data_IF_775475843897
#
_entry.id   IF_775475843897
#
_cell.length_a   1.000
_cell.length_b   1.000
_cell.length_c   1.000
_cell.angle_alpha   90.00
_cell.angle_beta   90.00
_cell.angle_gamma   90.00
#
_symmetry.space_group_name_H-M   'P 1'
#
loop_
_entity.id
_entity.type
_entity.pdbx_description
1 polymer ?
#
# COMPACT_ATOMS: atom_id res chain seq x y z
N UNK A 1 18.47 14.23 -21.50
CA UNK A 1 18.83 13.18 -20.17
C UNK A 1 17.11 12.55 -19.72
N UNK A 2 17.10 11.13 -20.39
CA UNK A 2 15.48 10.23 -20.41
C UNK A 2 15.10 10.24 -18.84
N UNK A 3 13.86 10.19 -18.45
CA UNK A 3 13.25 10.00 -16.99
C UNK A 3 14.15 8.48 -16.11
N UNK A 4 14.59 7.74 -17.04
CA UNK A 4 15.17 6.81 -16.17
C UNK A 4 16.89 7.50 -16.08
N UNK A 5 17.45 8.02 -16.41
CA UNK A 5 18.72 8.88 -16.54
C UNK A 5 18.53 9.70 -15.52
N UNK A 6 17.71 10.27 -15.41
CA UNK A 6 16.87 11.74 -14.71
C UNK A 6 16.72 10.51 -12.99
N UNK A 7 16.58 9.36 -13.14
CA UNK A 7 16.46 8.70 -11.37
C UNK A 7 17.86 8.61 -11.53
N UNK A 8 18.67 7.92 -12.07
CA UNK A 8 19.74 7.73 -11.38
C UNK A 8 20.69 8.55 -11.08
N UNK A 9 20.70 10.34 -11.64
CA UNK A 9 21.41 10.89 -10.98
C UNK A 9 20.90 11.87 -10.26
N UNK A 10 19.56 11.66 -9.66
CA UNK A 10 19.07 12.16 -8.81
C UNK A 10 19.70 12.55 -7.44
N UNK A 11 19.62 13.88 -7.35
CA UNK A 11 20.56 14.53 -6.14
C UNK A 11 20.48 13.84 -4.74
N UNK A 12 22.04 13.28 -4.23
CA UNK A 12 22.05 12.61 -3.21
C UNK A 12 21.41 10.95 -3.30
N UNK A 13 21.59 10.52 -4.69
CA UNK A 13 21.36 9.01 -4.66
C UNK A 13 22.39 8.15 -4.50
N UNK A 14 23.69 9.15 -5.31
CA UNK A 14 25.11 7.97 -5.11
C UNK A 14 25.62 7.54 -3.45
N UNK A 15 25.44 8.44 -2.61
CA UNK A 15 25.36 8.60 -1.34
C UNK A 15 24.69 7.36 -0.88
N UNK A 16 23.04 7.27 -1.28
CA UNK A 16 22.01 6.14 -0.95
C UNK A 16 22.62 5.09 -1.38
N UNK A 17 22.80 5.00 -2.90
CA UNK A 17 23.34 3.48 -2.94
C UNK A 17 24.84 3.17 -2.15
N UNK A 18 25.58 3.86 -1.73
CA UNK A 18 26.81 3.56 -1.07
C UNK A 18 25.85 3.21 0.45
N UNK A 19 25.42 3.64 1.10
CA UNK A 19 24.92 3.73 2.75
C UNK A 19 23.85 2.37 2.16
N UNK A 20 22.94 1.93 1.02
CA UNK A 20 22.70 0.59 0.89
C UNK A 20 23.90 -0.89 1.26
N UNK A 21 25.12 -0.52 0.00
CA UNK A 21 25.79 -1.31 -0.08
C UNK A 21 26.49 -1.35 1.50
N UNK A 22 26.90 -0.78 2.02
CA UNK A 22 27.09 -0.62 4.46
C UNK A 22 25.81 -1.43 4.82
N UNK A 23 24.85 -1.03 4.37
CA UNK A 23 23.83 -2.09 5.06
C UNK A 23 23.81 -2.92 4.87
N UNK A 24 23.49 -3.54 3.54
CA UNK A 24 23.72 -5.14 3.10
C UNK A 24 24.95 -6.02 3.34
N UNK A 25 25.84 -4.90 4.03
CA UNK A 25 27.70 -5.68 4.21
C UNK A 25 27.08 -6.27 6.09
N UNK A 26 26.42 -4.88 6.72
CA UNK A 26 26.61 -5.18 7.79
C UNK A 26 25.08 -5.78 8.84
N UNK A 27 23.93 -6.00 8.05
CA UNK A 27 23.20 -7.15 7.94
C UNK A 27 23.26 -8.35 7.51
N UNK A 28 24.58 -8.58 6.82
CA UNK A 28 24.78 -9.42 5.99
C UNK A 28 23.79 -10.18 4.91
N UNK A 29 23.10 -9.33 4.22
CA UNK A 29 22.23 -9.50 3.55
C UNK A 29 22.69 -10.25 2.03
N UNK A 30 22.25 -11.56 1.53
CA UNK A 30 23.01 -12.10 0.42
C UNK A 30 21.78 -12.09 -0.33
N UNK A 31 20.99 -12.07 -0.32
CA UNK A 31 20.19 -12.28 -1.76
C UNK A 31 18.83 -10.57 -1.45
N UNK A 32 18.47 -10.02 -2.40
CA UNK A 32 17.25 -8.87 -3.00
C UNK A 32 16.29 -9.12 -3.83
N UNK A 33 15.24 -8.54 -3.42
CA UNK A 33 13.96 -8.86 -3.85
C UNK A 33 13.86 -7.49 -4.62
N UNK A 34 14.32 -7.28 -5.56
CA UNK A 34 14.10 -5.77 -6.63
C UNK A 34 12.63 -6.15 -7.11
N UNK A 35 11.54 -5.26 -6.52
CA UNK A 35 10.21 -5.39 -6.26
C UNK A 35 9.31 -4.06 -6.76
N UNK A 36 8.25 -4.43 -7.88
CA UNK A 36 7.43 -3.51 -8.04
C UNK A 36 5.91 -4.27 -7.67
N UNK A 37 5.40 -3.04 -8.22
CA UNK A 37 3.53 -3.30 -8.21
C UNK A 37 2.71 -3.63 -9.55
N UNK A 38 2.48 -4.26 -10.11
CA UNK A 38 1.70 -4.87 -11.05
C UNK A 38 -0.06 -4.16 -10.90
N UNK A 39 -1.12 -3.38 -11.54
CA UNK A 39 -2.30 -3.21 -11.85
C UNK A 39 -2.98 -3.61 -11.19
N UNK A 40 -3.20 -5.57 -10.51
CA UNK A 40 -3.58 -6.16 -10.12
C UNK A 40 -3.75 -6.04 -8.08
N UNK A 41 -2.35 -5.00 -7.72
CA UNK A 41 -1.95 -4.81 -6.72
C UNK A 41 -0.63 -5.71 -6.29
N UNK A 42 -0.37 -7.09 -7.19
CA UNK A 42 0.21 -7.90 -7.05
C UNK A 42 1.85 -7.34 -6.86
N UNK A 43 2.52 -7.88 -5.80
CA UNK A 43 3.84 -7.23 -5.83
C UNK A 43 4.59 -8.65 -7.01
N UNK A 44 5.75 -8.19 -7.95
CA UNK A 44 6.45 -8.70 -9.11
C UNK A 44 7.55 -7.93 -8.96
N UNK A 45 8.73 -8.85 -9.31
CA UNK A 45 9.77 -8.90 -9.50
C UNK A 45 10.87 -9.87 -9.67
N UNK A 46 12.14 -9.53 -9.09
CA UNK A 46 13.38 -10.36 -9.45
C UNK A 46 14.20 -10.39 -8.55
N UNK A 47 14.64 -12.15 -8.06
CA UNK A 47 15.47 -11.83 -6.87
C UNK A 47 17.16 -12.22 -7.63
N UNK A 48 17.64 -11.42 -6.61
CA UNK A 48 19.16 -11.05 -7.10
C UNK A 48 20.10 -11.13 -5.85
N UNK A 49 21.40 -12.04 -6.15
CA UNK A 49 22.22 -12.17 -5.07
C UNK A 49 22.97 -10.34 -4.72
N UNK A 50 23.00 -9.92 -3.67
CA UNK A 50 23.37 -8.99 -3.06
C UNK A 50 24.77 -7.75 -3.55
N UNK A 51 25.57 -9.11 -3.75
CA UNK A 51 26.81 -8.79 -4.45
C UNK A 51 26.40 -7.61 -5.88
N UNK A 52 25.46 -8.14 -6.37
CA UNK A 52 24.78 -7.06 -7.59
C UNK A 52 24.64 -5.67 -7.57
N UNK A 53 24.31 -5.34 -6.19
CA UNK A 53 23.76 -4.15 -5.57
C UNK A 53 23.81 -2.91 -6.98
N UNK A 54 25.25 -2.84 -6.78
CA UNK A 54 26.08 -1.16 -7.10
C UNK A 54 25.59 -1.25 -8.76
N UNK A 55 25.53 -2.50 -9.64
CA UNK A 55 25.13 -2.70 -10.40
C UNK A 55 23.83 -2.37 -11.18
N UNK A 56 22.89 -3.21 -10.45
CA UNK A 56 21.62 -2.50 -10.58
C UNK A 56 21.12 -1.60 -10.02
N UNK A 57 21.66 -0.66 -9.30
CA UNK A 57 21.45 0.75 -8.81
C UNK A 57 21.93 1.53 -10.14
N UNK A 58 22.14 1.48 -10.89
CA UNK A 58 22.83 1.95 -11.98
C UNK A 58 22.01 1.91 -12.91
N UNK A 59 21.88 0.68 -13.12
CA UNK A 59 21.74 0.05 -14.71
C UNK A 59 20.15 -0.71 -14.33
N UNK A 60 19.60 -1.03 -13.57
CA UNK A 60 18.31 -2.06 -13.13
C UNK A 60 18.57 -3.29 -13.61
N UNK A 61 17.44 -4.04 -13.59
CA UNK A 61 17.77 -5.39 -13.69
C UNK A 61 15.99 -5.16 -14.57
N UNK A 62 16.10 -6.03 -15.91
CA UNK A 62 15.18 -6.39 -16.86
C UNK A 62 14.06 -7.28 -16.95
N UNK A 63 12.88 -7.40 -17.20
CA UNK A 63 11.75 -8.32 -16.96
C UNK A 63 10.83 -7.45 -18.04
N UNK A 64 9.93 -8.79 -18.55
CA UNK A 64 9.02 -8.79 -19.36
C UNK A 64 8.14 -7.36 -19.28
N UNK A 65 7.39 -6.71 -20.18
CA UNK A 65 6.41 -5.54 -19.44
C UNK A 65 5.30 -6.30 -19.68
N UNK A 66 5.06 -7.09 -20.05
CA UNK A 66 3.57 -8.38 -19.25
C UNK A 66 3.10 -8.47 -17.62
N UNK A 67 4.33 -8.30 -17.39
CA UNK A 67 4.79 -8.53 -15.61
C UNK A 67 3.73 -7.80 -15.06
N UNK A 68 3.97 -6.17 -15.60
CA UNK A 68 2.93 -4.89 -14.85
C UNK A 68 1.53 -5.67 -15.03
N UNK A 69 1.24 -6.43 -15.94
CA UNK A 69 -0.32 -7.26 -15.45
C UNK A 69 0.04 -8.23 -15.63
N UNK A 70 0.52 -8.82 -14.48
CA UNK A 70 0.72 -10.47 -13.88
C UNK A 70 1.09 -11.28 -15.20
N UNK A 71 1.06 -11.10 -16.63
CA UNK A 71 1.34 -12.00 -17.84
C UNK A 71 -0.32 -12.15 -17.96
N UNK A 72 -1.55 -11.99 -17.05
CA UNK A 72 -2.85 -12.39 -17.71
C UNK A 72 -2.98 -12.30 -18.74
N UNK A 73 -4.42 -13.16 -19.42
CA UNK A 73 -4.91 -13.22 -20.41
C UNK A 73 -6.18 -12.32 -20.30
N UNK A 74 -6.58 -12.05 -21.20
CA UNK A 74 -8.27 -11.90 -21.26
C UNK A 74 -8.80 -12.59 -21.55
N UNK A 75 -10.49 -13.03 -21.25
CA UNK A 75 -11.24 -13.96 -21.84
C UNK A 75 -11.54 -14.59 -23.17
N UNK A 76 -10.49 -13.84 -23.85
CA UNK A 76 -10.45 -14.25 -25.51
C UNK A 76 -9.30 -14.97 -25.79
N UNK A 77 -8.32 -15.00 -24.44
CA UNK A 77 -6.55 -15.46 -24.43
C UNK A 77 -5.85 -14.95 -24.90
N UNK A 78 -6.00 -13.44 -24.70
CA UNK A 78 -5.07 -11.95 -25.23
C UNK A 78 -4.93 -11.73 -23.75
N UNK A 79 -3.06 -11.50 -23.90
CA UNK A 79 -2.25 -10.94 -23.30
C UNK A 79 -3.02 -9.60 -22.65
N UNK A 80 -3.08 -9.28 -21.22
CA UNK A 80 -3.28 -7.97 -21.00
C UNK A 80 -2.11 -7.03 -21.19
N UNK A 81 -2.59 -5.93 -21.74
CA UNK A 81 -1.71 -5.18 -21.99
C UNK A 81 -0.55 -5.24 -22.86
N UNK A 82 0.36 -6.12 -22.58
CA UNK A 82 1.96 -6.22 -23.24
C UNK A 82 1.92 -7.76 -23.69
N UNK A 83 1.83 -8.45 -24.70
CA UNK A 83 1.92 -9.49 -25.44
C UNK A 83 3.26 -10.26 -25.32
N UNK A 84 3.66 -11.34 -25.94
CA UNK A 84 5.90 -12.01 -25.52
C UNK A 84 6.35 -11.28 -26.42
N UNK A 85 5.63 -10.58 -27.46
CA UNK A 85 6.82 -10.00 -28.09
C UNK A 85 7.08 -8.41 -28.27
N UNK A 86 6.47 -7.81 -26.67
CA UNK A 86 6.96 -6.38 -25.94
C UNK A 86 8.35 -6.65 -25.59
N UNK A 87 8.84 -5.62 -25.66
CA UNK A 87 10.15 -5.09 -24.83
C UNK A 87 10.19 -5.37 -22.91
N UNK A 88 11.56 -6.01 -22.39
CA UNK A 88 11.65 -5.58 -21.32
C UNK A 88 11.56 -4.51 -20.54
N UNK A 89 10.94 -4.41 -19.31
CA UNK A 89 11.50 -2.69 -18.60
C UNK A 89 12.54 -2.85 -18.02
N UNK A 90 12.68 -1.72 -17.63
CA UNK A 90 13.98 -1.42 -16.94
C UNK A 90 13.38 -0.88 -15.47
N UNK A 91 13.87 -1.93 -14.27
CA UNK A 91 13.45 -1.50 -12.88
C UNK A 91 14.48 -1.13 -12.20
N UNK A 92 14.27 0.20 -12.00
CA UNK A 92 15.87 0.79 -11.17
C UNK A 92 15.20 0.97 -9.55
N UNK A 93 16.05 0.45 -8.82
CA UNK A 93 15.50 0.31 -6.75
C UNK A 93 15.65 1.97 -6.26
N UNK A 94 14.53 1.79 -5.97
CA UNK A 94 14.67 3.48 -4.81
C UNK A 94 15.71 3.28 -3.33
N UNK A 95 16.48 3.45 -3.59
CA UNK A 95 17.36 2.72 -2.10
C UNK A 95 17.23 2.95 -0.80
N UNK A 96 16.68 4.14 -0.81
CA UNK A 96 16.08 4.18 0.61
C UNK A 96 14.48 3.35 0.85
N UNK A 97 14.14 2.79 0.28
CA UNK A 97 13.16 1.57 0.41
C UNK A 97 13.44 0.54 1.09
N UNK A 98 15.27 0.28 1.17
CA UNK A 98 15.71 -0.82 1.19
C UNK A 98 15.46 -1.50 2.90
N UNK A 99 15.03 -2.66 2.87
CA UNK A 99 14.62 -3.36 4.10
C UNK A 99 15.19 -4.86 4.00
N UNK A 100 16.06 -5.41 4.95
CA UNK A 100 15.44 -6.58 5.72
C UNK A 100 14.56 -7.52 5.97
N UNK A 101 14.23 -8.68 5.24
CA UNK A 101 12.79 -9.22 6.01
C UNK A 101 13.01 -10.00 7.25
N UNK A 102 12.23 -9.60 8.32
CA UNK A 102 12.32 -10.18 9.54
C UNK A 102 12.34 -11.48 9.96
N UNK A 103 11.54 -11.98 8.64
CA UNK A 103 11.64 -13.95 8.69
C UNK A 103 13.11 -14.80 8.11
N UNK A 104 13.63 -13.62 7.23
CA UNK A 104 14.79 -14.17 6.64
C UNK A 104 15.63 -13.48 6.25
N UNK A 105 16.55 -13.05 7.57
CA UNK A 105 18.07 -12.02 7.65
C UNK A 105 19.14 -12.37 6.78
N UNK A 106 19.04 -13.01 5.70
CA UNK A 106 20.15 -13.35 4.69
C UNK A 106 19.18 -12.22 3.45
N UNK A 107 18.15 -12.04 3.80
CA UNK A 107 16.98 -11.59 2.18
C UNK A 107 16.95 -10.01 2.40
N UNK A 108 16.90 -9.36 1.87
CA UNK A 108 16.09 -8.14 1.98
C UNK A 108 15.49 -7.52 0.64
N UNK A 109 13.82 -6.68 0.72
CA UNK A 109 13.33 -6.36 -0.54
C UNK A 109 14.03 -4.75 -0.91
N UNK A 110 13.70 -4.47 -1.90
CA UNK A 110 13.86 -2.67 -2.04
C UNK A 110 12.89 -2.30 -3.52
N UNK A 111 12.02 -1.33 -3.45
CA UNK A 111 10.93 -1.20 -4.17
C UNK A 111 11.50 -0.31 -5.56
N UNK A 112 10.89 -0.56 -6.46
CA UNK A 112 11.58 0.09 -8.04
C UNK A 112 10.62 0.82 -8.63
N UNK A 113 11.13 1.56 -9.42
CA UNK A 113 10.23 2.80 -10.32
C UNK A 113 10.93 2.09 -11.96
N UNK A 114 9.89 1.71 -12.70
CA UNK A 114 9.79 0.98 -13.97
C UNK A 114 10.36 2.40 -14.73
N UNK A 115 10.83 1.88 -15.62
CA UNK A 115 11.42 2.46 -17.04
C UNK A 115 11.29 1.85 -18.57
N UNK A 116 10.91 2.60 -19.56
CA UNK A 116 11.36 1.73 -20.86
C UNK A 116 12.52 1.32 -21.30
N UNK A 117 12.76 0.39 -22.15
CA UNK A 117 13.99 -0.13 -22.58
C UNK A 117 14.93 0.81 -22.77
N UNK A 118 16.23 0.75 -22.71
CA UNK A 118 16.72 1.73 -23.33
C UNK A 118 17.35 1.98 -25.22
N UNK A 119 17.13 0.05 -25.33
CA UNK A 119 17.12 -0.09 -26.37
C UNK A 119 15.74 0.23 -27.38
N UNK A 120 14.59 1.13 -26.70
CA UNK A 120 13.81 1.22 -27.51
C UNK A 120 13.84 2.00 -28.38
N UNK A 121 13.16 2.10 -29.72
CA UNK A 121 13.06 3.28 -30.74
C UNK A 121 12.62 4.12 -30.55
N UNK A 122 11.54 4.00 -29.86
CA UNK A 122 10.33 5.93 -29.47
C UNK A 122 10.59 5.42 -27.78
N UNK A 123 10.55 6.67 -27.10
CA UNK A 123 10.71 7.12 -25.82
C UNK A 123 11.86 6.22 -25.23
N UNK A 124 12.78 5.93 -25.73
CA UNK A 124 14.08 4.74 -24.62
C UNK A 124 13.78 5.42 -23.47
N UNK A 125 13.86 4.81 -22.41
CA UNK A 125 14.20 5.36 -20.84
C UNK A 125 13.11 6.29 -20.53
N UNK A 126 12.44 6.74 -21.31
CA UNK A 126 10.98 7.02 -20.18
C UNK A 126 10.37 6.53 -19.12
N UNK A 127 9.56 7.04 -18.57
CA UNK A 127 8.62 6.42 -17.50
C UNK A 127 7.91 5.49 -17.83
N UNK A 128 7.94 4.26 -17.22
CA UNK A 128 6.75 3.49 -18.04
C UNK A 128 5.63 3.85 -17.29
N UNK A 129 4.61 3.61 -18.32
CA UNK A 129 3.01 4.48 -18.12
C UNK A 129 2.34 3.43 -17.12
N UNK A 130 2.68 1.72 -17.68
CA UNK A 130 2.18 0.87 -16.36
C UNK A 130 2.80 0.32 -15.21
N UNK A 131 3.88 1.70 -14.83
CA UNK A 131 3.91 1.30 -13.18
C UNK A 131 3.28 2.49 -12.31
N UNK A 132 2.49 1.41 -11.63
CA UNK A 132 1.61 1.96 -10.39
C UNK A 132 1.95 2.55 -9.73
N UNK A 133 3.47 2.74 -8.75
CA UNK A 133 4.48 3.17 -8.36
C UNK A 133 4.86 4.84 -8.55
N UNK A 134 5.75 4.64 -9.77
CA UNK A 134 6.23 5.38 -10.25
C UNK A 134 4.58 6.80 -11.26
N UNK A 135 4.32 6.32 -11.41
CA UNK A 135 2.51 6.93 -11.38
C UNK A 135 2.13 7.94 -10.35
N UNK A 136 2.15 7.05 -8.93
CA UNK A 136 1.70 7.89 -7.77
C UNK A 136 3.15 9.25 -7.35
N UNK A 137 4.10 8.25 -7.59
CA UNK A 137 5.20 9.56 -7.49
C UNK A 137 5.22 10.44 -8.06
N UNK A 138 5.08 10.55 -9.23
CA UNK A 138 5.10 11.78 -10.25
C UNK A 138 3.84 12.47 -9.86
N UNK A 139 2.77 11.76 -10.01
CA UNK A 139 1.30 12.77 -10.07
C UNK A 139 1.17 13.50 -8.86
N UNK A 140 2.18 12.68 -7.40
CA UNK A 140 1.63 13.49 -6.69
C UNK A 140 2.74 14.37 -6.12
N UNK A 141 3.92 14.31 -7.34
CA UNK A 141 5.06 15.36 -7.30
C UNK A 141 4.51 16.20 -7.74
N UNK A 142 3.74 16.55 -8.82
CA UNK A 142 2.87 17.33 -9.91
C UNK A 142 2.22 18.04 -8.84
N UNK A 143 0.82 17.51 -7.77
CA UNK A 143 0.49 18.05 -7.30
C UNK A 143 0.59 18.93 -5.89
N UNK A 144 2.32 18.36 -5.79
CA UNK A 144 2.93 19.23 -4.34
C UNK A 144 3.28 20.57 -5.35
N UNK A 145 3.85 20.51 -6.71
CA UNK A 145 4.92 21.37 -7.40
C UNK A 145 3.36 22.58 -7.59
N UNK A 146 2.66 22.02 -8.32
CA UNK A 146 1.09 22.81 -8.71
C UNK A 146 0.63 23.83 -7.40
N UNK A 147 0.39 23.10 -5.95
CA UNK A 147 -0.98 23.29 -5.25
C UNK A 147 -0.04 23.73 -3.96
N UNK A 148 0.88 23.04 -3.55
CA UNK A 148 1.92 23.40 -2.43
C UNK A 148 1.14 22.80 -1.52
N UNK A 149 0.80 21.77 -1.88
CA UNK A 149 -0.57 20.95 -1.15
C UNK A 149 0.41 19.66 -0.92
N UNK A 150 0.22 18.87 0.32
CA UNK A 150 0.42 17.25 -0.03
C UNK A 150 -0.81 16.47 0.21
N UNK A 151 -0.77 15.72 -0.28
CA UNK A 151 -1.69 14.40 0.05
C UNK A 151 -1.44 13.04 1.34
N UNK A 152 -1.92 13.49 2.49
CA UNK A 152 -1.49 12.18 3.50
C UNK A 152 -2.63 11.74 4.10
N UNK A 153 -2.65 10.02 4.22
CA UNK A 153 -3.37 9.36 3.87
C UNK A 153 -3.17 8.26 5.28
N UNK A 154 -4.30 7.58 5.64
CA UNK A 154 -3.74 6.21 6.35
C UNK A 154 -5.23 5.41 5.80
N UNK A 155 -4.83 4.05 6.06
CA UNK A 155 -5.66 3.03 5.54
C UNK A 155 -6.35 1.96 6.70
N UNK A 156 -7.03 1.28 7.08
CA UNK A 156 -8.32 0.58 7.20
C UNK A 156 -8.08 -1.02 6.90
N UNK A 157 -7.06 -1.44 6.83
CA UNK A 157 -6.79 -2.80 6.07
C UNK A 157 -7.31 -3.86 6.57
N UNK A 158 -8.88 -4.24 6.40
CA UNK A 158 -9.53 -5.06 7.77
C UNK A 158 -8.96 -6.58 6.30
N UNK A 159 -9.01 -7.84 7.05
CA UNK A 159 -8.58 -8.96 7.16
C UNK A 159 -8.86 -10.42 7.74
N UNK A 160 -9.26 -11.27 6.58
CA UNK A 160 -9.58 -12.52 7.52
C UNK A 160 -8.56 -13.73 7.78
N UNK A 161 -8.32 -13.98 9.18
CA UNK A 161 -7.39 -15.12 9.18
C UNK A 161 -8.32 -16.30 9.00
N UNK A 162 -8.34 -17.26 7.97
CA UNK A 162 -8.95 -18.64 7.45
C UNK A 162 -7.85 -19.56 7.82
N UNK A 163 -8.43 -20.96 8.01
CA UNK A 163 -8.44 -21.89 8.82
C UNK A 163 -8.00 -22.31 7.03
N UNK A 164 -6.77 -23.33 7.02
CA UNK A 164 -6.58 -24.22 5.66
C UNK A 164 -7.07 -25.64 5.90
N UNK A 165 -7.97 -26.23 5.23
CA UNK A 165 -8.91 -27.22 5.32
C UNK A 165 -7.80 -28.46 4.79
N UNK A 166 -8.36 -29.46 4.62
CA UNK A 166 -7.27 -30.74 4.57
C UNK A 166 -6.63 -30.84 2.53
N UNK A 167 -7.68 -29.94 2.03
CA UNK A 167 -7.86 -29.90 -0.10
C UNK A 167 -6.80 -28.68 -0.06
N UNK A 168 -6.49 -27.63 1.06
CA UNK A 168 -5.60 -26.67 1.31
C UNK A 168 -6.40 -25.25 0.96
N UNK A 169 -7.44 -25.11 0.61
CA UNK A 169 -8.76 -24.26 0.47
C UNK A 169 -9.18 -23.89 2.18
N UNK A 170 -9.89 -22.23 1.83
CA UNK A 170 -10.73 -21.84 3.36
C UNK A 170 -11.83 -22.29 3.40
N UNK A 171 -11.05 -23.10 5.41
CA UNK A 171 -12.57 -23.78 5.91
C UNK A 171 -13.19 -23.56 6.80
N UNK A 172 -13.34 -21.85 6.85
CA UNK A 172 -13.83 -20.36 7.51
C UNK A 172 -12.54 -19.95 8.54
N UNK A 173 -13.42 -18.87 9.25
CA UNK A 173 -12.61 -18.39 9.94
C UNK A 173 -12.07 -18.45 11.19
N UNK A 174 -11.26 -18.09 11.68
CA UNK A 174 -10.79 -18.93 13.23
C UNK A 174 -11.35 -18.40 14.43
N UNK A 175 -11.72 -17.35 14.18
CA UNK A 175 -12.75 -17.08 15.61
C UNK A 175 -14.27 -16.87 15.08
N UNK A 176 -15.09 -16.53 15.83
CA UNK A 176 -16.68 -15.94 15.94
C UNK A 176 -16.35 -15.11 15.76
N UNK A 177 -17.94 -14.47 14.54
CA UNK A 177 -18.16 -12.80 14.23
C UNK A 177 -18.42 -12.19 15.07
N UNK A 178 -17.88 -12.04 16.67
CA UNK A 178 -18.01 -11.29 17.58
C UNK A 178 -17.32 -9.38 17.74
N UNK A 179 -17.45 -8.22 16.81
CA UNK A 179 -17.26 -7.52 16.83
C UNK A 179 -15.92 -6.96 17.71
N UNK A 180 -15.20 -6.55 17.82
CA UNK A 180 -14.59 -5.56 19.62
C UNK A 180 -14.70 -6.94 20.10
N UNK A 181 -15.02 -8.53 20.55
CA UNK A 181 -15.02 -9.29 21.54
C UNK A 181 -13.28 -9.34 21.71
N UNK A 182 -12.82 -8.98 23.24
CA UNK A 182 -11.48 -9.51 23.46
C UNK A 182 -10.90 -10.77 23.06
N UNK A 183 -12.07 -11.58 23.55
CA UNK A 183 -11.61 -13.02 23.41
C UNK A 183 -11.62 -13.80 22.18
N UNK A 184 -12.11 -13.46 21.41
CA UNK A 184 -11.88 -13.31 20.40
C UNK A 184 -10.82 -12.64 19.70
N UNK A 185 -10.65 -11.85 19.80
CA UNK A 185 -8.79 -10.77 19.81
C UNK A 185 -7.96 -12.09 20.07
N UNK A 186 -7.94 -12.29 21.66
CA UNK A 186 -6.88 -12.87 21.98
C UNK A 186 -6.57 -14.16 21.44
N UNK A 187 -7.76 -15.08 20.73
CA UNK A 187 -7.78 -16.47 20.18
C UNK A 187 -6.57 -15.96 18.66
N UNK A 188 -6.30 -15.13 18.50
CA UNK A 188 -5.72 -14.66 17.35
C UNK A 188 -4.07 -13.98 17.68
N UNK A 189 -4.17 -13.75 18.99
CA UNK A 189 -2.72 -13.27 19.80
C UNK A 189 -1.59 -13.52 18.90
N UNK A 190 -0.71 -14.71 18.92
CA UNK A 190 -0.02 -15.22 18.85
C UNK A 190 0.41 -14.83 17.16
N UNK A 191 -0.83 -14.84 16.22
CA UNK A 191 -1.07 -14.24 14.83
C UNK A 191 -0.21 -12.69 15.03
N UNK A 192 -1.44 -11.58 15.50
CA UNK A 192 -1.24 -10.64 15.29
C UNK A 192 0.28 -9.50 16.14
N UNK A 193 0.25 -10.48 17.08
CA UNK A 193 1.16 -10.36 17.84
C UNK A 193 2.49 -10.13 16.56
N UNK A 194 2.75 -11.40 15.95
CA UNK A 194 3.52 -11.84 14.75
C UNK A 194 3.59 -10.88 13.80
N UNK A 195 2.09 -10.19 13.60
CA UNK A 195 2.11 -9.39 12.35
C UNK A 195 3.16 -8.02 12.55
N UNK A 196 2.35 -7.55 13.68
CA UNK A 196 3.23 -6.30 14.01
C UNK A 196 4.22 -6.33 14.44
N UNK A 197 5.43 -7.68 15.05
CA UNK A 197 6.57 -7.41 15.38
C UNK A 197 7.31 -7.39 14.08
N UNK A 198 6.78 -7.97 12.80
CA UNK A 198 7.23 -8.02 11.55
C UNK A 198 7.09 -6.54 10.63
N UNK A 199 6.33 -5.76 11.23
CA UNK A 199 5.39 -4.24 11.03
C UNK A 199 6.18 -3.59 11.27
N UNK A 200 6.60 -3.44 12.47
CA UNK A 200 7.57 -2.64 13.43
C UNK A 200 9.27 -3.06 12.69
N UNK A 201 9.45 -4.14 12.72
CA UNK A 201 10.85 -4.35 11.61
C UNK A 201 11.14 -3.88 10.40
N UNK A 202 10.07 -3.34 9.77
CA UNK A 202 9.74 -3.15 8.58
C UNK A 202 9.07 -1.34 8.08
N UNK A 203 9.18 -1.07 9.21
CA UNK A 203 8.81 0.84 9.55
C UNK A 203 7.52 0.97 9.62
N UNK A 204 6.70 0.14 9.72
CA UNK A 204 5.39 0.02 9.91
C UNK A 204 4.59 0.23 11.28
N UNK A 205 4.15 1.30 11.91
CA UNK A 205 3.82 1.89 13.33
C UNK A 205 2.22 1.37 13.55
N UNK A 206 2.19 0.32 13.97
CA UNK A 206 1.04 -0.52 14.06
C UNK A 206 0.35 0.56 15.82
N UNK A 207 -0.48 1.45 15.27
CA UNK A 207 -0.93 2.01 16.03
C UNK A 207 -2.29 1.43 17.06
N UNK A 208 -3.26 0.56 16.59
CA UNK A 208 -4.05 0.13 17.07
C UNK A 208 -4.91 -1.18 16.53
N UNK A 209 -5.63 -2.15 16.93
CA UNK A 209 -6.13 -3.26 16.36
C UNK A 209 -6.83 -3.90 17.42
N UNK A 210 -8.11 -4.53 16.49
CA UNK A 210 -9.34 -4.78 16.96
C UNK A 210 -9.82 -6.19 16.04
N UNK A 211 -10.43 -7.27 16.77
CA UNK A 211 -11.70 -7.66 15.98
C UNK A 211 -12.98 -7.47 15.57
N UNK A 212 -12.93 -7.60 14.24
CA UNK A 212 -14.27 -7.09 13.32
C UNK A 212 -15.19 -8.38 13.19
N UNK A 213 -16.19 -7.81 12.51
CA UNK A 213 -18.04 -8.46 12.28
C UNK A 213 -17.95 -9.68 11.85
N UNK A 214 -16.89 -10.12 11.19
CA UNK A 214 -16.88 -11.39 10.40
C UNK A 214 -15.90 -12.53 11.31
N UNK A 215 -16.02 -13.80 11.03
CA UNK A 215 -15.82 -14.75 11.69
C UNK A 215 -14.04 -14.57 10.97
N UNK A 216 -12.53 -14.64 12.08
CA UNK A 216 -11.59 -14.63 12.04
C UNK A 216 -11.17 -12.88 11.18
N UNK A 217 -12.33 -12.06 11.00
CA UNK A 217 -11.76 -11.04 10.85
C UNK A 217 -10.94 -9.96 11.84
N UNK A 218 -9.85 -9.44 11.62
CA UNK A 218 -9.27 -8.23 12.07
C UNK A 218 -9.51 -7.21 10.97
N UNK A 219 -8.37 -5.78 12.13
CA UNK A 219 -8.00 -4.92 11.79
C UNK A 219 -6.91 -4.72 12.11
N UNK A 220 -6.02 -4.02 11.56
CA UNK A 220 -4.78 -3.57 12.68
C UNK A 220 -4.57 -2.15 11.94
N UNK A 221 -4.28 -1.11 12.31
CA UNK A 221 -4.11 0.37 11.38
C UNK A 221 -2.18 0.77 11.90
N UNK A 222 -2.09 1.44 10.53
CA UNK A 222 -0.88 1.78 10.66
C UNK A 222 -1.38 3.59 10.62
N UNK A 223 0.35 3.55 11.56
CA UNK A 223 -0.03 5.52 11.23
C UNK A 223 0.07 6.11 10.14
N UNK A 224 -0.96 7.35 10.27
CA UNK A 224 -0.94 7.52 8.73
C UNK A 224 -0.16 8.50 7.95
N UNK A 225 0.84 8.29 6.24
CA UNK A 225 2.19 9.21 6.27
C UNK A 225 1.34 9.82 4.72
N UNK A 226 1.93 10.77 4.22
CA UNK A 226 2.52 10.61 2.78
C UNK A 226 1.78 9.50 2.05
N UNK A 227 1.19 9.62 1.05
CA UNK A 227 0.19 8.90 0.13
C UNK A 227 1.13 7.65 -0.50
N UNK A 228 2.26 8.18 -0.86
CA UNK A 228 3.32 7.48 -1.18
C UNK A 228 3.80 6.08 -0.47
N UNK A 229 3.94 6.54 0.63
CA UNK A 229 4.83 6.00 1.67
C UNK A 229 3.61 4.83 2.12
N UNK A 230 2.28 5.66 2.57
CA UNK A 230 1.22 4.90 2.70
C UNK A 230 0.90 3.87 1.98
N UNK A 231 1.27 3.48 0.50
CA UNK A 231 0.75 2.56 -0.34
C UNK A 231 2.15 1.65 -0.42
N UNK A 232 3.25 2.14 -0.08
CA UNK A 232 4.37 1.20 0.09
C UNK A 232 4.42 0.23 1.65
N UNK A 233 3.96 1.08 2.60
CA UNK A 233 3.31 0.54 3.99
C UNK A 233 2.02 -0.73 3.83
N UNK A 234 0.89 -0.33 3.10
CA UNK A 234 -0.18 -0.87 2.77
C UNK A 234 0.40 -2.37 2.00
N UNK A 235 1.20 -2.54 0.57
CA UNK A 235 1.62 -3.10 0.09
C UNK A 235 2.63 -4.21 1.08
N UNK A 236 3.43 -3.84 1.97
CA UNK A 236 4.45 -4.72 2.73
C UNK A 236 3.68 -5.35 3.72
N UNK A 237 2.47 -4.54 4.14
CA UNK A 237 1.57 -5.29 5.22
C UNK A 237 1.20 -6.09 4.80
N UNK A 238 0.71 -6.35 3.36
CA UNK A 238 0.00 -7.73 3.20
C UNK A 238 0.88 -8.81 2.89
N UNK A 239 2.41 -8.43 2.75
CA UNK A 239 3.64 -9.57 2.66
C UNK A 239 3.96 -9.98 3.79
N UNK A 240 3.58 -9.12 4.79
CA UNK A 240 4.04 -9.63 6.38
C UNK A 240 2.74 -10.66 6.47
N UNK A 241 1.84 -9.91 6.31
CA UNK A 241 0.28 -11.10 6.51
C UNK A 241 0.13 -12.16 6.29
N UNK A 242 0.89 -12.13 4.54
CA UNK A 242 1.49 -13.05 3.91
C UNK A 242 1.96 -14.47 4.47
N UNK A 243 2.71 -14.13 4.54
CA UNK A 243 4.55 -14.68 5.79
C UNK A 243 3.88 -14.91 7.15
N UNK A 244 2.92 -13.96 8.08
CA UNK A 244 2.63 -15.06 8.72
C UNK A 244 1.83 -15.62 8.80
N UNK A 245 0.93 -15.98 7.81
CA UNK A 245 0.00 -17.12 7.96
C UNK A 245 0.31 -18.22 7.11
N UNK A 246 1.60 -18.00 6.86
CA UNK A 246 2.67 -19.63 6.22
C UNK A 246 3.12 -20.39 7.91
N UNK A 247 3.73 -18.69 8.27
CA UNK A 247 4.34 -20.02 9.59
C UNK A 247 3.14 -20.21 10.90
N UNK A 248 1.67 -19.91 10.93
CA UNK A 248 1.14 -20.26 11.40
C UNK A 248 -0.09 -21.50 10.68
N UNK A 249 0.33 -22.13 9.79
CA UNK A 249 -0.46 -22.85 8.93
C UNK A 249 -2.07 -21.79 8.55
N UNK A 250 -2.18 -20.89 8.27
CA UNK A 250 -3.45 -20.01 7.87
C UNK A 250 -3.48 -19.55 6.70
N UNK A 251 -4.57 -18.88 6.19
CA UNK A 251 -4.85 -18.11 5.42
C UNK A 251 -4.78 -16.86 5.54
N UNK A 252 -4.25 -15.54 5.32
CA UNK A 252 -4.55 -14.27 5.28
C UNK A 252 -4.90 -13.73 4.61
N UNK A 253 -6.58 -13.67 4.40
CA UNK A 253 -7.54 -13.57 3.02
C UNK A 253 -7.84 -11.57 3.00
N UNK A 254 -7.59 -11.07 2.09
CA UNK A 254 -7.75 -9.91 1.75
C UNK A 254 -9.03 -9.67 0.85
N UNK A 255 -9.59 -11.06 0.48
CA UNK A 255 -10.62 -10.73 -0.59
C UNK A 255 -11.73 -9.82 -0.14
N UNK A 256 -12.18 -9.19 -0.60
CA UNK A 256 -13.38 -8.34 -0.47
C UNK A 256 -14.39 -8.87 0.59
N UNK A 257 -14.86 -10.18 -0.19
CA UNK A 257 -15.73 -10.94 0.40
C UNK A 257 -16.06 -12.34 0.18
N UNK A 258 -15.41 -13.02 0.65
CA UNK A 258 -15.13 -14.57 0.79
C UNK A 258 -16.30 -15.59 0.98
N UNK A 259 -16.97 -14.91 1.81
CA UNK A 259 -18.30 -15.49 2.41
C UNK A 259 -19.43 -14.46 2.34
N UNK A 260 -20.50 -15.05 2.00
CA UNK A 260 -22.07 -14.33 2.08
C UNK A 260 -22.52 -14.80 3.24
N UNK A 261 -23.25 -13.27 3.24
CA UNK A 261 -23.72 -13.14 4.84
C UNK A 261 -23.52 -12.93 5.88
N UNK A 262 -21.92 -12.11 6.26
CA UNK A 262 -21.11 -11.84 6.98
C UNK A 262 -20.50 -10.51 6.89
N UNK A 263 -20.06 -9.65 7.32
CA UNK A 263 -19.08 -8.49 7.04
C UNK A 263 -18.29 -9.04 6.21
N UNK A 264 -17.44 -7.62 5.46
CA UNK A 264 -16.88 -8.00 4.40
C UNK A 264 -15.76 -6.95 5.09
N UNK A 265 -14.70 -7.48 4.14
CA UNK A 265 -13.25 -6.46 3.64
C UNK A 265 -13.07 -5.46 3.28
N UNK A 266 -13.13 -4.45 4.07
CA UNK A 266 -13.01 -3.19 3.38
C UNK A 266 -11.89 -2.38 4.00
N UNK A 267 -11.04 -1.24 3.14
CA UNK A 267 -9.90 -0.99 3.10
C UNK A 267 -10.05 0.69 3.45
N UNK A 268 -10.85 0.99 4.22
CA UNK A 268 -11.34 2.35 4.60
C UNK A 268 -9.79 3.68 4.04
N UNK A 269 -10.30 4.80 2.88
CA UNK A 269 -9.20 5.37 3.27
C UNK A 269 -9.70 6.54 3.84
N UNK A 270 -8.81 7.24 4.94
CA UNK A 270 -8.85 8.46 5.34
C UNK A 270 -7.90 9.14 4.44
N UNK A 271 -8.47 10.27 4.74
CA UNK A 271 -7.78 11.38 3.51
C UNK A 271 -7.49 12.99 4.07
N UNK A 272 -6.72 13.61 3.79
CA UNK A 272 -6.07 14.95 3.89
C UNK A 272 -5.22 15.51 2.92
N UNK A 273 -5.28 16.86 2.81
CA UNK A 273 -4.67 17.82 2.63
C UNK A 273 -4.25 18.41 3.39
N UNK A 274 -2.01 19.03 3.36
CA UNK A 274 -1.80 19.58 4.20
C UNK A 274 -0.78 20.45 2.85
N UNK A 275 -0.53 21.62 4.24
CA UNK A 275 0.81 22.66 3.42
C UNK A 275 1.61 22.65 4.29
N UNK A 276 2.95 21.92 3.74
CA UNK A 276 4.06 22.13 4.56
C UNK A 276 4.57 20.21 5.39
N UNK A 277 4.92 20.59 6.70
CA UNK A 277 5.60 19.66 7.01
C UNK A 277 6.63 19.13 6.83
N UNK A 278 7.76 17.67 7.68
CA UNK A 278 8.91 17.52 7.41
C UNK A 278 9.00 16.10 7.68
N UNK A 279 9.80 15.30 6.82
CA UNK A 279 10.21 14.07 7.24
C UNK A 279 10.44 13.79 8.72
N UNK A 280 10.63 12.98 9.28
CA UNK A 280 11.07 12.80 10.71
C UNK A 280 10.68 11.31 10.78
N UNK A 281 12.05 11.14 10.40
CA UNK A 281 12.91 9.61 11.25
C UNK A 281 12.92 9.16 12.62
N UNK A 282 11.81 7.55 12.97
CA UNK A 282 11.36 7.46 13.81
C UNK A 282 12.59 6.12 14.30
N UNK A 283 13.40 5.70 13.89
CA UNK A 283 14.32 4.30 14.35
C UNK A 283 13.60 3.28 15.44
N UNK A 284 12.90 3.89 16.79
CA UNK A 284 12.61 3.25 18.00
C UNK A 284 11.40 2.50 16.98
N UNK A 285 10.56 2.98 15.97
CA UNK A 285 9.73 2.12 15.68
C UNK A 285 10.36 0.61 15.00
N UNK A 286 11.49 0.32 15.33
CA UNK A 286 12.23 -0.85 14.78
C UNK A 286 12.75 -1.33 16.12
N UNK A 287 11.54 -2.77 16.56
CA UNK A 287 11.62 -3.48 17.62
C UNK A 287 12.92 -4.17 17.87
N UNK A 288 13.58 -4.22 18.76
CA UNK A 288 14.57 -5.94 18.60
C UNK A 288 16.16 -5.42 18.73
N UNK A 289 17.08 -6.63 19.48
CA UNK A 289 18.02 -5.58 19.67
C UNK A 289 18.87 -5.86 17.74
N UNK A 290 19.97 -4.48 17.62
CA UNK A 290 20.98 -4.74 16.78
C UNK A 290 20.97 -3.61 16.55
N UNK A 291 20.89 -3.56 14.55
CA UNK A 291 21.36 -2.63 13.70
C UNK A 291 19.87 -2.71 13.26
N UNK A 292 19.59 -1.32 12.66
CA UNK A 292 18.21 -1.09 12.32
C UNK A 292 17.90 -1.88 10.72
N UNK A 293 17.37 -2.36 10.44
CA UNK A 293 17.08 -3.92 9.82
C UNK A 293 16.78 -3.04 8.15
N UNK A 294 16.80 -1.86 7.96
CA UNK A 294 16.58 -1.02 6.66
C UNK A 294 16.92 0.72 6.73
N UNK A 295 16.94 0.71 5.45
CA UNK A 295 17.02 2.55 5.39
C UNK A 295 16.22 3.57 5.85
N UNK A 296 16.66 4.61 6.62
CA UNK A 296 16.05 5.49 7.33
C UNK A 296 14.05 6.33 6.71
N UNK A 297 14.50 5.67 5.01
CA UNK A 297 13.35 6.48 4.45
C UNK A 297 12.41 5.11 5.14
N UNK A 298 12.27 3.78 5.24
CA UNK A 298 11.51 2.61 5.74
C UNK A 298 10.96 3.38 7.03
N UNK A 299 10.90 4.20 7.60
CA UNK A 299 10.89 4.33 9.19
C UNK A 299 10.55 5.81 9.47
N UNK A 300 10.60 6.78 8.20
CA UNK A 300 10.40 7.69 8.02
C UNK A 300 9.21 8.45 8.11
N UNK A 301 8.40 9.36 8.51
CA UNK A 301 7.00 9.83 8.58
C UNK A 301 6.84 11.24 8.37
N UNK A 302 6.00 11.55 7.41
CA UNK A 302 5.54 12.86 7.31
C UNK A 302 4.78 13.56 8.67
N UNK A 303 5.35 14.65 9.30
CA UNK A 303 5.03 15.07 10.41
C UNK A 303 5.07 16.96 10.58
N UNK A 304 3.74 17.36 11.64
CA UNK A 304 3.65 18.67 11.73
C UNK A 304 3.17 19.17 10.09
N UNK A 305 3.19 20.19 10.27
CA UNK A 305 2.65 21.48 8.77
C UNK A 305 1.07 21.52 9.27
N UNK A 306 0.42 22.62 8.18
CA UNK A 306 -0.70 22.98 8.37
C UNK A 306 -2.19 22.08 7.31
N UNK A 307 -2.77 21.25 8.44
CA UNK A 307 -3.53 20.56 7.93
C UNK A 307 -4.98 21.47 7.01
N UNK A 308 -5.55 21.42 5.85
CA UNK A 308 -6.21 22.05 5.29
C UNK A 308 -8.10 22.08 5.55
N UNK A 309 -8.11 20.45 6.17
CA UNK A 309 -9.44 20.37 6.45
C UNK A 309 -9.73 20.51 7.80
N UNK A 310 -8.77 21.12 8.49
CA UNK A 310 -9.26 21.67 9.87
C UNK A 310 -10.58 22.50 9.77
N UNK A 311 -11.72 22.54 10.75
CA UNK A 311 -12.81 23.15 10.51
C UNK A 311 -12.38 24.67 10.63
N UNK A 312 -13.53 25.84 9.97
CA UNK A 312 -12.96 27.13 9.97
C UNK A 312 -14.42 27.30 11.03
N UNK A 313 -14.31 28.03 12.47
CA UNK A 313 -15.18 28.30 13.24
C UNK A 313 -16.34 29.31 13.05
N UNK A 314 -15.79 29.90 11.69
CA UNK A 314 -16.28 30.74 11.42
C UNK A 314 -17.59 31.09 10.31
N UNK A 315 -16.91 29.39 9.59
CA UNK A 315 -18.07 28.73 8.72
C UNK A 315 -19.25 28.15 9.37
N UNK A 316 -18.27 26.78 9.85
CA UNK A 316 -18.99 25.96 10.99
C UNK A 316 -17.95 25.08 11.78
N UNK A 317 -18.15 24.64 13.11
CA UNK A 317 -17.22 24.03 14.18
C UNK A 317 -16.51 22.95 14.10
N UNK A 318 -17.60 22.05 13.15
CA UNK A 318 -17.35 20.92 13.03
C UNK A 318 -16.89 20.01 11.67
N UNK A 319 -17.54 20.35 10.81
CA UNK A 319 -17.57 20.07 9.16
C UNK A 319 -15.75 20.45 8.44
N UNK A 320 -15.22 19.85 7.87
CA UNK A 320 -14.30 20.33 7.08
C UNK A 320 -14.20 21.88 6.58
N UNK A 321 -12.78 22.23 6.51
CA UNK A 321 -12.96 23.78 5.73
C UNK A 321 -13.04 23.55 4.28
N UNK A 322 -12.94 25.28 3.74
CA UNK A 322 -13.12 25.03 2.17
C UNK A 322 -12.91 23.76 1.31
N UNK A 323 -11.37 24.08 2.10
CA UNK A 323 -10.65 23.30 1.20
C UNK A 323 -11.04 21.68 1.23
N UNK A 324 -11.29 21.26 2.40
CA UNK A 324 -12.00 19.62 2.64
C UNK A 324 -12.80 19.72 1.96
N UNK A 325 -14.06 20.34 2.20
CA UNK A 325 -15.51 20.54 1.24
C UNK A 325 -15.17 20.01 -0.39
N UNK A 326 -14.27 20.66 -0.89
CA UNK A 326 -14.42 21.07 -2.32
C UNK A 326 -13.22 19.50 -2.41
N UNK A 327 -12.78 19.06 -1.60
CA UNK A 327 -12.10 17.27 -2.04
C UNK A 327 -12.71 16.47 -1.75
N UNK A 328 -13.93 16.93 -0.91
CA UNK A 328 -15.62 15.71 -0.43
C UNK A 328 -16.03 15.89 -1.51
N UNK A 329 -16.29 16.99 -2.45
CA UNK A 329 -16.97 17.33 -3.80
C UNK A 329 -16.30 16.59 -4.68
N UNK A 330 -15.26 16.70 -5.29
CA UNK A 330 -14.63 16.57 -6.07
C UNK A 330 -14.57 14.58 -5.94
N UNK A 331 -14.54 14.28 -5.01
CA UNK A 331 -14.49 12.54 -4.34
C UNK A 331 -15.89 11.69 -4.72
N UNK A 332 -16.95 13.03 -4.83
CA UNK A 332 -18.53 12.31 -5.06
C UNK A 332 -18.94 12.44 -6.32
N UNK A 333 -18.17 13.98 -6.94
CA UNK A 333 -18.28 13.57 -8.34
C UNK A 333 -17.87 12.43 -9.16
N UNK A 334 -16.73 11.86 -8.90
CA UNK A 334 -16.00 10.76 -9.64
C UNK A 334 -16.16 9.78 -8.79
N UNK A 335 -16.72 9.26 -7.96
CA UNK A 335 -17.35 8.01 -7.06
C UNK A 335 -17.15 7.14 -7.99
N UNK A 336 -18.37 7.09 -9.07
CA UNK A 336 -18.85 5.47 -9.69
C UNK A 336 -16.83 5.18 -9.91
N UNK A 337 -16.25 6.33 -10.71
CA UNK A 337 -14.48 5.38 -10.88
C UNK A 337 -13.75 5.46 -10.24
N UNK A 338 -13.74 6.13 -9.22
CA UNK A 338 -13.37 6.02 -8.15
C UNK A 338 -13.47 4.38 -7.27
N UNK A 339 -15.19 4.22 -7.24
CA UNK A 339 -15.30 3.04 -6.74
C UNK A 339 -14.50 1.80 -7.63
N UNK A 340 -14.60 1.93 -9.21
CA UNK A 340 -13.94 1.06 -9.90
C UNK A 340 -12.69 0.44 -9.63
N UNK A 341 -11.62 1.58 -9.13
CA UNK A 341 -10.56 1.51 -8.98
C UNK A 341 -10.09 0.58 -7.27
N UNK A 342 -11.16 1.58 -6.63
CA UNK A 342 -10.80 1.08 -5.36
C UNK A 342 -11.29 -0.50 -4.75
N UNK A 343 -12.14 -0.79 -5.46
CA UNK A 343 -13.57 -2.22 -5.69
C UNK A 343 -13.21 -2.58 -6.99
N UNK A 344 -11.89 -3.06 -7.35
CA UNK A 344 -11.57 -3.58 -8.92
C UNK A 344 -11.48 -4.98 -9.27
N UNK A 345 -12.29 -5.81 -8.17
CA UNK A 345 -12.61 -7.23 -8.76
C UNK A 345 -14.40 -7.46 -8.61
N UNK A 346 -14.73 -8.44 -9.61
CA UNK A 346 -16.21 -8.69 -9.16
C UNK A 346 -16.53 -8.85 -8.16
N UNK A 347 -15.78 -9.45 -7.39
CA UNK A 347 -16.07 -10.00 -5.84
C UNK A 347 -16.48 -8.82 -4.98
N UNK A 348 -15.81 -7.83 -5.57
CA UNK A 348 -15.71 -6.28 -4.51
C UNK A 348 -17.20 -5.75 -4.60
N UNK A 349 -17.78 -6.03 -5.65
CA UNK A 349 -19.38 -5.91 -5.89
C UNK A 349 -20.37 -6.69 -5.02
N UNK A 350 -19.71 -7.70 -4.82
CA UNK A 350 -20.51 -8.59 -4.16
C UNK A 350 -20.72 -7.86 -2.67
N UNK A 351 -19.90 -7.44 -1.73
CA UNK A 351 -19.81 -6.56 -0.81
C UNK A 351 -20.55 -5.10 -0.95
N UNK A 352 -20.72 -4.52 -2.10
CA UNK A 352 -21.53 -3.95 -2.09
C UNK A 352 -23.13 -4.01 -2.25
N UNK A 353 -22.95 -5.68 -2.76
CA UNK A 353 -24.57 -6.23 -2.77
C UNK A 353 -25.08 -6.40 -2.00
N UNK A 354 -24.40 -7.39 -0.79
CA UNK A 354 -24.86 -8.18 0.35
C UNK A 354 -25.15 -6.83 1.33
N UNK A 355 -26.20 -5.92 1.69
CA UNK A 355 -26.54 -4.73 2.30
C UNK A 355 -26.50 -5.13 3.73
N UNK A 356 -26.28 -4.43 4.03
CA UNK A 356 -26.77 -4.52 5.59
C UNK A 356 -25.40 -4.63 6.58
N UNK A 357 -23.90 -4.95 5.72
CA UNK A 357 -22.94 -5.39 6.14
C UNK A 357 -21.66 -3.86 6.66
N UNK A 358 -22.30 -2.70 6.96
CA UNK A 358 -21.40 -1.64 6.75
C UNK A 358 -20.88 -0.74 5.62
N UNK A 359 -20.51 -1.71 4.67
CA UNK A 359 -20.45 -1.20 3.06
C UNK A 359 -21.70 -0.29 2.35
N UNK A 360 -21.06 0.95 2.22
CA UNK A 360 -21.78 2.21 1.78
C UNK A 360 -22.09 1.87 -0.21
N UNK A 361 -23.76 2.22 -0.28
CA UNK A 361 -24.33 2.07 -1.55
C UNK A 361 -24.89 3.07 -2.53
N UNK A 362 -24.85 4.11 -1.70
CA UNK A 362 -24.95 5.66 -2.03
C UNK A 362 -23.50 6.23 -2.36
N UNK A 363 -23.72 7.42 -3.50
CA UNK A 363 -23.71 8.12 -3.25
C UNK A 363 -23.41 9.43 -2.77
N UNK A 364 -22.60 9.37 -1.32
CA UNK A 364 -23.64 9.88 -0.20
C UNK A 364 -22.48 10.64 0.23
N UNK A 365 -22.02 11.76 1.68
CA UNK A 365 -21.33 11.49 2.70
C UNK A 365 -22.27 12.10 3.70
N UNK A 366 -21.42 12.28 4.79
CA UNK A 366 -22.11 12.42 6.06
C UNK A 366 -21.06 12.85 7.00
N UNK A 367 -21.56 13.55 8.37
CA UNK A 367 -20.92 13.52 9.58
C UNK A 367 -21.14 12.53 10.47
N UNK A 368 -19.63 11.54 10.88
CA UNK A 368 -20.09 10.38 12.04
C UNK A 368 -21.21 9.82 11.45
N UNK A 369 -21.14 9.38 10.24
CA UNK A 369 -22.24 8.24 9.61
C UNK A 369 -21.37 7.37 8.63
N UNK A 370 -21.52 5.66 9.29
CA UNK A 370 -20.79 5.11 8.57
C UNK A 370 -21.75 4.20 7.42
N UNK A 371 -22.78 4.41 7.53
CA UNK A 371 -23.97 4.05 6.15
C UNK A 371 -23.18 5.20 5.09
N UNK A 372 -22.63 6.12 4.91
CA UNK A 372 -22.06 6.57 3.92
C UNK A 372 -21.15 6.52 3.08
N UNK A 373 -20.76 6.42 1.73
CA UNK A 373 -19.66 6.62 1.08
C UNK A 373 -18.83 7.34 1.47
N UNK A 374 -18.08 8.66 1.61
CA UNK A 374 -17.93 9.42 2.61
C UNK A 374 -18.17 9.75 3.70
N UNK A 375 -16.94 9.52 4.63
CA UNK A 375 -17.59 9.80 6.08
C UNK A 375 -16.76 10.70 6.66
N UNK A 376 -17.00 12.27 7.56
CA UNK A 376 -16.49 12.49 8.37
C UNK A 376 -16.48 12.32 9.81
N UNK A 377 -14.94 11.01 10.18
CA UNK A 377 -15.07 10.55 11.45
C UNK A 377 -14.30 11.59 12.18
N UNK A 378 -14.00 12.49 12.20
CA UNK A 378 -13.24 13.59 13.22
C UNK A 378 -13.00 14.70 12.55
N UNK A 379 -12.36 16.26 12.78
CA UNK A 379 -11.63 17.20 12.25
C UNK A 379 -10.67 16.57 12.12
N UNK A 380 -10.36 17.38 10.54
CA UNK A 380 -9.02 17.41 9.98
C UNK A 380 -9.05 16.07 8.73
N UNK A 381 -9.97 15.65 8.82
CA UNK A 381 -10.04 14.26 7.93
C UNK A 381 -11.39 13.85 7.09
N UNK A 382 -11.41 13.31 5.92
CA UNK A 382 -12.67 12.28 5.75
C UNK A 382 -12.01 10.85 4.76
N UNK A 383 -13.17 10.12 5.70
CA UNK A 383 -12.97 8.52 5.00
C UNK A 383 -13.63 7.94 3.76
N UNK A 384 -12.76 7.50 2.75
CA UNK A 384 -13.56 6.72 1.51
C UNK A 384 -14.12 5.45 1.84
N UNK A 385 -15.21 5.11 2.42
CA UNK A 385 -15.51 3.39 2.30
C UNK A 385 -15.79 2.71 1.48
N UNK A 386 -15.91 2.84 0.48
CA UNK A 386 -16.07 2.04 -0.77
C UNK A 386 -14.96 1.31 -1.09
N UNK A 387 -13.42 1.57 -0.87
CA UNK A 387 -12.36 0.87 -0.91
C UNK A 387 -12.28 -0.37 -0.64
N UNK A 388 -12.15 -1.54 -1.25
CA UNK A 388 -11.66 -2.92 0.03
C UNK A 388 -10.52 -3.19 -0.11
N UNK A 389 -10.43 -4.35 0.37
CA UNK A 389 -8.74 -4.95 0.83
C UNK A 389 -7.93 -5.44 -0.22
N UNK A 390 -8.96 -5.94 -1.78
CA UNK A 390 -8.05 -5.79 -2.65
C UNK A 390 -7.80 -4.59 -3.52
N UNK A 391 -7.62 -3.56 -3.06
CA UNK A 391 -7.15 -2.01 -3.92
C UNK A 391 -5.60 -2.12 -3.91
N UNK A 392 -5.45 -1.68 -5.71
CA UNK A 392 -3.87 -1.34 -5.62
C UNK A 392 -4.06 0.19 -5.02
N UNK A 393 -3.31 -0.05 -4.09
CA UNK A 393 -2.91 1.48 -3.24
C UNK A 393 -2.76 2.78 -4.45
N UNK A 394 -1.59 2.33 -4.88
CA UNK A 394 -0.60 2.83 -5.75
C UNK A 394 -1.79 3.67 -6.85
N UNK A 395 -2.60 2.96 -7.04
CA UNK A 395 -3.68 3.04 -8.36
C UNK A 395 -4.70 4.19 -7.64
N UNK A 396 -5.16 3.63 -6.11
CA UNK A 396 -6.05 4.40 -5.37
C UNK A 396 -5.76 5.91 -5.29
N UNK A 397 -4.56 5.88 -4.83
CA UNK A 397 -3.38 7.00 -4.64
C UNK A 397 -3.32 7.79 -5.64
N UNK A 398 -3.35 7.83 -6.52
CA UNK A 398 -3.07 8.71 -7.96
C UNK A 398 -4.64 9.15 -8.34
N UNK A 399 -5.75 8.31 -8.10
CA UNK A 399 -6.71 8.65 -8.59
C UNK A 399 -7.80 9.72 -7.53
N UNK A 400 -7.54 9.61 -6.28
CA UNK A 400 -7.24 10.71 -5.50
C UNK A 400 -6.65 11.93 -5.37
#
# INVERSE_FOLDING_TARGET
MTDLEQHVNEPGRDKLVKDVKAKIDALGVTYVYYQFVSVTGRIVGKGIPARHWERLAEKGFQLVYGSTANLFIDRHGDYIGYGPEASELVGLPDPDTFCQLPWDKRVARVFCRLYRNREERENAGAALTSDCRGNLYRQHKEFQDQYGLDMRCGTEPEMMWLKRGDDGNPNGGVTKPNCYHIDQFEELRPVFMKVIEYSEQMGLDIIQGDHEDAPGQLELNTQFDDVLRNADRLTTYRQICAQVAREFGLIACFMSKPFMGVSASGCHHNMSLWKGGKDVFHPEIATGDGELPGMPGCFTYKEGGENTFMPDPSIDEKMPGPIGLNSIGGVIKHLPALTSIGSSTVNSYRRLWDTGFWAPIFADWGYQNRTCALRVSAPGRFEYRSVDSMVNPYLMGSAL
#
